data_IF_967370719473
#
_entry.id   IF_967370719473
#
_cell.length_a   1.000
_cell.length_b   1.000
_cell.length_c   1.000
_cell.angle_alpha   90.00
_cell.angle_beta   90.00
_cell.angle_gamma   90.00
#
_symmetry.space_group_name_H-M   'P 1'
#
loop_
_entity.id
_entity.type
_entity.pdbx_description
1 polymer ?
#
# COMPACT_ATOMS: atom_id res chain seq x y z
N UNK A 1 -1.41 5.93 -15.47
CA UNK A 1 -2.26 5.27 -15.56
C UNK A 1 -3.42 6.80 -15.35
N UNK A 2 -4.97 6.60 -15.72
CA UNK A 2 -6.05 7.22 -15.98
C UNK A 2 -7.17 7.34 -14.98
N UNK A 3 -7.66 8.40 -14.50
CA UNK A 3 -8.95 8.04 -14.06
C UNK A 3 -10.15 9.27 -14.70
N UNK A 4 -10.89 8.86 -15.22
CA UNK A 4 -11.52 10.41 -16.04
C UNK A 4 -12.82 10.12 -14.99
N UNK A 5 -13.54 10.90 -14.40
CA UNK A 5 -14.61 11.11 -14.26
C UNK A 5 -15.68 12.20 -15.04
N UNK A 6 -16.81 10.90 -15.89
CA UNK A 6 -17.61 11.67 -16.77
C UNK A 6 -18.41 12.59 -16.68
N UNK A 7 -19.02 13.57 -17.17
CA UNK A 7 -19.89 14.81 -16.53
C UNK A 7 -19.23 16.39 -16.26
N UNK A 8 -17.64 15.89 -15.82
CA UNK A 8 -16.95 17.26 -14.97
C UNK A 8 -16.03 17.10 -16.12
N UNK A 9 -16.27 18.73 -16.74
CA UNK A 9 -16.07 18.99 -18.03
C UNK A 9 -14.41 19.96 -17.25
N UNK A 10 -14.52 20.52 -15.69
CA UNK A 10 -13.67 21.57 -15.61
C UNK A 10 -13.90 21.39 -13.84
N UNK A 11 -14.22 20.76 -13.53
CA UNK A 11 -14.51 20.75 -11.58
C UNK A 11 -14.21 19.54 -11.91
N UNK A 12 -14.27 19.18 -10.24
CA UNK A 12 -14.68 18.06 -9.40
C UNK A 12 -15.34 18.41 -7.83
N UNK A 13 -15.90 17.83 -7.32
CA UNK A 13 -15.73 18.02 -5.82
C UNK A 13 -14.30 17.69 -5.31
N UNK A 14 -13.77 18.45 -4.23
CA UNK A 14 -13.14 18.34 -3.56
C UNK A 14 -12.88 16.74 -2.55
N UNK A 15 -14.24 16.34 -2.00
CA UNK A 15 -14.59 15.29 -1.37
C UNK A 15 -13.85 14.28 -2.40
N UNK A 16 -14.52 14.05 -3.16
CA UNK A 16 -14.62 13.42 -4.65
C UNK A 16 -13.21 12.62 -4.62
N UNK A 17 -12.65 13.85 -5.36
CA UNK A 17 -11.21 13.93 -5.39
C UNK A 17 -10.39 13.27 -4.36
N UNK A 18 -10.57 13.77 -3.50
CA UNK A 18 -10.02 13.13 -2.10
C UNK A 18 -10.25 11.80 -2.14
N UNK A 19 -11.23 11.22 -1.80
CA UNK A 19 -11.56 10.02 -1.73
C UNK A 19 -11.27 9.00 -2.36
N UNK A 20 -11.31 9.17 -3.58
CA UNK A 20 -11.05 8.41 -4.69
C UNK A 20 -9.09 7.96 -4.95
N UNK A 21 -8.56 9.11 -4.65
CA UNK A 21 -7.18 8.96 -4.30
C UNK A 21 -7.05 8.26 -3.41
N UNK A 22 -7.92 8.70 -2.00
CA UNK A 22 -7.30 7.33 -0.73
C UNK A 22 -7.59 6.14 -1.07
N UNK A 23 -8.23 5.71 -1.82
CA UNK A 23 -8.90 4.55 -2.01
C UNK A 23 -8.27 3.85 -3.20
N UNK A 24 -7.37 4.82 -4.45
CA UNK A 24 -6.92 4.43 -5.40
C UNK A 24 -5.65 3.94 -4.54
N UNK A 25 -4.97 4.82 -3.88
CA UNK A 25 -3.88 4.36 -3.33
C UNK A 25 -3.57 2.85 -2.29
N UNK A 26 -4.69 2.92 -1.88
CA UNK A 26 -5.36 1.51 -1.33
C UNK A 26 -4.70 0.46 -1.65
N UNK A 27 -5.94 0.33 -3.33
CA UNK A 27 -5.75 -0.59 -4.22
C UNK A 27 -4.09 -0.97 -4.84
N UNK A 28 -3.37 0.64 -5.08
CA UNK A 28 -1.60 0.39 -5.58
C UNK A 28 -0.70 -0.79 -4.67
N UNK A 29 -1.21 -0.20 -2.88
CA UNK A 29 -0.44 -0.69 -1.61
C UNK A 29 -0.75 -1.94 -1.85
N UNK A 30 -1.97 -2.43 -2.44
CA UNK A 30 -2.23 -4.10 -1.64
C UNK A 30 -1.60 -4.27 -3.29
N UNK A 31 -1.71 -4.11 -4.17
CA UNK A 31 -1.34 -4.97 -5.71
C UNK A 31 0.51 -4.86 -5.36
N UNK A 32 0.99 -3.64 -5.09
CA UNK A 32 2.67 -3.55 -4.69
C UNK A 32 2.84 -4.52 -3.76
N UNK A 33 1.77 -4.78 -2.89
CA UNK A 33 2.34 -5.66 -1.94
C UNK A 33 2.19 -7.06 -2.29
N UNK A 34 1.39 -7.59 -2.89
CA UNK A 34 1.09 -9.16 -3.60
C UNK A 34 2.56 -9.31 -4.73
N UNK A 35 2.36 -7.90 -5.65
CA UNK A 35 3.19 -8.62 -6.78
C UNK A 35 4.68 -8.61 -6.59
N UNK A 36 5.01 -7.08 -5.71
CA UNK A 36 6.90 -6.92 -5.47
C UNK A 36 7.15 -7.62 -4.04
N UNK A 37 6.32 -8.48 -3.19
CA UNK A 37 6.38 -9.03 -1.98
C UNK A 37 6.75 -8.35 -0.57
N UNK A 38 6.29 -6.78 -0.71
CA UNK A 38 6.48 -6.14 -0.01
C UNK A 38 7.82 -5.47 0.45
N UNK A 39 8.93 -5.57 -1.16
CA UNK A 39 10.37 -5.10 -1.19
C UNK A 39 10.32 -3.64 -1.92
N UNK A 40 9.32 -3.08 -2.48
CA UNK A 40 9.62 -1.92 -2.84
C UNK A 40 8.42 -1.15 -2.55
N UNK A 41 8.89 0.27 -2.86
CA UNK A 41 8.55 1.50 -2.45
C UNK A 41 7.78 1.97 -3.68
N UNK A 42 6.34 1.99 -4.32
CA UNK A 42 5.59 2.39 -4.89
C UNK A 42 4.52 3.39 -4.28
N UNK A 43 4.71 4.85 -4.92
CA UNK A 43 4.24 5.77 -4.79
C UNK A 43 3.38 6.19 -5.62
N UNK A 44 2.50 6.92 -5.37
CA UNK A 44 1.22 7.77 -6.27
C UNK A 44 1.72 9.18 -6.86
N UNK A 45 1.51 9.62 -7.85
CA UNK A 45 2.48 11.00 -8.50
C UNK A 45 0.92 11.72 -9.32
N UNK A 46 0.35 12.86 -8.55
CA UNK A 46 -0.64 13.40 -10.02
C UNK A 46 -0.13 14.05 -11.01
N UNK A 47 -0.18 13.63 -11.93
CA UNK A 47 0.05 15.00 -13.10
C UNK A 47 -0.58 15.85 -13.54
N UNK A 48 -0.25 17.23 -14.40
CA UNK A 48 -1.23 18.26 -15.04
C UNK A 48 -2.30 17.72 -15.04
N UNK A 49 -3.72 18.01 -14.80
CA UNK A 49 -4.84 17.74 -15.50
C UNK A 49 -5.03 18.93 -16.74
N UNK A 50 -5.38 17.59 -17.54
CA UNK A 50 -5.62 17.98 -18.97
C UNK A 50 -6.56 18.84 -19.16
N UNK A 51 -7.05 19.95 -20.17
CA UNK A 51 -8.40 20.71 -20.28
C UNK A 51 -9.32 20.02 -20.79
N UNK A 52 -10.61 19.87 -20.56
CA UNK A 52 -11.47 19.48 -20.59
C UNK A 52 -12.08 18.04 -20.40
N UNK A 53 -11.64 17.87 -19.24
CA UNK A 53 -12.27 16.27 -18.22
C UNK A 53 -11.37 16.38 -17.08
N UNK A 54 -12.12 16.53 -15.84
CA UNK A 54 -11.24 15.93 -14.83
C UNK A 54 -10.56 14.87 -15.11
N UNK A 55 -9.26 14.73 -15.71
CA UNK A 55 -8.16 13.65 -16.29
C UNK A 55 -7.08 13.72 -14.50
N UNK A 56 -7.42 13.08 -14.35
CA UNK A 56 -6.38 12.40 -13.05
C UNK A 56 -5.27 11.68 -13.70
N UNK A 57 -4.32 12.22 -14.16
CA UNK A 57 -3.27 11.32 -14.70
C UNK A 57 -2.07 11.00 -13.96
N UNK A 58 -1.88 9.48 -14.03
CA UNK A 58 -1.45 9.22 -12.55
C UNK A 58 0.24 8.89 -12.67
N UNK A 59 1.18 8.42 -12.08
CA UNK A 59 2.47 8.14 -12.18
C UNK A 59 2.31 6.94 -10.90
N UNK A 60 3.18 5.56 -10.97
CA UNK A 60 4.05 4.83 -10.55
C UNK A 60 4.97 5.24 -10.10
N UNK A 61 6.03 5.30 -8.87
CA UNK A 61 7.43 5.68 -9.10
C UNK A 61 7.71 4.89 -7.84
N UNK A 62 8.77 3.97 -8.05
CA UNK A 62 9.55 3.17 -7.72
C UNK A 62 11.02 4.09 -6.90
N UNK A 63 10.63 4.57 -5.40
CA UNK A 63 11.81 5.15 -4.70
C UNK A 63 13.01 4.44 -4.14
N UNK A 64 13.31 3.66 -5.08
CA UNK A 64 14.58 3.01 -4.81
C UNK A 64 15.50 3.64 -5.74
N UNK A 65 17.07 3.66 -6.08
CA UNK A 65 17.70 4.40 -7.23
C UNK A 65 17.78 3.59 -8.51
N UNK A 66 17.25 3.05 -9.06
CA UNK A 66 17.03 2.00 -9.95
C UNK A 66 16.23 2.56 -11.12
N UNK A 67 15.67 3.55 -11.22
CA UNK A 67 14.32 4.71 -11.67
C UNK A 67 14.55 4.39 -13.59
N UNK A 68 15.04 3.61 -13.67
CA UNK A 68 15.65 3.40 -15.66
C UNK A 68 15.95 2.04 -16.01
N UNK A 69 16.12 1.23 -15.07
CA UNK A 69 16.34 0.31 -15.69
C UNK A 69 15.28 -1.05 -16.27
N UNK A 70 15.16 -1.77 -16.85
CA UNK A 70 14.21 -2.18 -18.43
C UNK A 70 13.34 -3.13 -16.83
N UNK A 71 14.05 -3.60 -16.09
CA UNK A 71 13.36 -4.30 -15.05
C UNK A 71 12.55 -3.39 -14.16
N UNK A 72 12.57 -2.21 -13.98
CA UNK A 72 11.46 -1.36 -13.10
C UNK A 72 10.59 -0.90 -14.17
N UNK A 73 11.20 -0.79 -15.35
CA UNK A 73 9.92 -0.51 -16.43
C UNK A 73 8.71 -1.48 -16.25
N UNK A 74 9.01 -2.60 -16.33
CA UNK A 74 8.49 -3.56 -16.40
C UNK A 74 7.71 -4.23 -15.42
N UNK A 75 8.23 -3.89 -13.97
CA UNK A 75 7.33 -4.27 -12.92
C UNK A 75 6.61 -2.74 -12.86
N UNK A 76 6.89 -1.90 -13.00
CA UNK A 76 5.50 -0.65 -13.32
C UNK A 76 4.15 -0.74 -14.06
N UNK A 77 4.68 -1.58 -15.20
CA UNK A 77 4.01 -1.44 -16.25
C UNK A 77 2.98 -3.08 -15.64
N UNK A 78 3.61 -4.04 -15.03
CA UNK A 78 2.76 -5.32 -14.46
C UNK A 78 1.83 -4.74 -12.85
N UNK A 79 2.19 -3.98 -12.58
CA UNK A 79 1.67 -3.19 -11.49
C UNK A 79 0.24 -2.47 -12.26
N UNK A 80 0.26 -1.98 -12.76
CA UNK A 80 -1.06 -0.79 -13.95
C UNK A 80 -1.72 -2.30 -14.46
N UNK A 81 -0.99 -3.48 -15.08
CA UNK A 81 -1.68 -4.34 -15.71
C UNK A 81 -2.65 -5.14 -14.43
N UNK A 82 -1.99 -5.17 -13.18
CA UNK A 82 -2.90 -5.67 -12.25
C UNK A 82 -4.04 -5.10 -11.46
N UNK A 83 -3.60 -3.63 -11.63
CA UNK A 83 -5.02 -2.62 -10.92
C UNK A 83 -5.67 -2.54 -12.02
N UNK A 84 -5.87 -2.99 -13.07
CA UNK A 84 -6.63 -2.61 -14.34
C UNK A 84 -7.74 -4.26 -14.36
N UNK A 85 -6.80 -4.82 -13.87
CA UNK A 85 -7.57 -6.43 -13.66
C UNK A 85 -8.35 -6.30 -12.57
N UNK A 86 -8.24 -5.95 -11.26
CA UNK A 86 -8.77 -5.46 -10.03
C UNK A 86 -10.26 -5.01 -10.44
N UNK A 87 -9.62 -3.68 -11.17
CA UNK A 87 -11.30 -3.07 -11.65
C UNK A 87 -12.16 -3.91 -12.43
N UNK A 88 -11.56 -4.70 -13.76
CA UNK A 88 -12.47 -5.56 -14.37
C UNK A 88 -13.08 -6.60 -13.89
N UNK A 89 -12.55 -6.99 -12.78
CA UNK A 89 -13.29 -8.30 -11.74
C UNK A 89 -14.03 -7.46 -10.70
N UNK A 90 -13.68 -6.30 -10.39
CA UNK A 90 -14.84 -5.54 -9.76
C UNK A 90 -16.31 -5.75 -10.33
N UNK A 91 -15.80 -4.51 -11.58
CA UNK A 91 -17.11 -4.37 -12.90
C UNK A 91 -17.83 -5.63 -12.74
N UNK A 92 -17.01 -6.84 -13.08
CA UNK A 92 -17.95 -8.35 -13.57
C UNK A 92 -18.64 -8.80 -12.16
N UNK A 93 -17.59 -9.13 -11.54
CA UNK A 93 -18.18 -9.39 -9.91
C UNK A 93 -19.36 -8.41 -9.04
N UNK A 94 -19.18 -7.10 -9.35
CA UNK A 94 -20.22 -6.32 -8.43
C UNK A 94 -19.94 -6.52 -6.79
N UNK A 95 -18.44 -6.61 -6.46
CA UNK A 95 -17.63 -6.40 -5.42
C UNK A 95 -17.56 -7.74 -4.65
N UNK A 96 -18.45 -8.39 -5.54
CA UNK A 96 -18.49 -10.35 -4.90
C UNK A 96 -17.16 -10.85 -4.75
N UNK A 97 -16.55 -11.96 -3.99
CA UNK A 97 -15.02 -12.30 -4.09
C UNK A 97 -14.93 -13.39 -5.77
N UNK A 98 -14.26 -13.19 -6.31
CA UNK A 98 -13.70 -14.08 -7.42
C UNK A 98 -13.25 -15.19 -7.17
N UNK A 99 -13.82 -16.34 -7.66
CA UNK A 99 -12.87 -17.76 -7.65
C UNK A 99 -11.32 -18.13 -9.00
N UNK A 100 -12.19 -17.46 -9.96
CA UNK A 100 -11.74 -17.49 -10.88
C UNK A 100 -11.57 -16.14 -11.77
N UNK A 101 -10.21 -16.26 -12.51
CA UNK A 101 -10.01 -15.01 -13.97
C UNK A 101 -11.41 -15.72 -14.70
N UNK A 102 -12.47 -15.62 -14.61
CA UNK A 102 -13.75 -16.11 -15.77
C UNK A 102 -13.81 -14.52 -16.17
N UNK A 103 -14.04 -14.54 -17.60
CA UNK A 103 -14.45 -13.98 -18.84
C UNK A 103 -13.31 -12.30 -19.32
N UNK A 104 -12.64 -12.66 -20.31
CA UNK A 104 -11.79 -11.53 -21.17
C UNK A 104 -11.52 -10.45 -20.08
N UNK A 105 -10.84 -10.51 -19.28
CA UNK A 105 -9.98 -9.46 -19.07
C UNK A 105 -8.69 -9.63 -19.98
N UNK A 106 -8.70 -8.81 -21.04
CA UNK A 106 -7.58 -9.33 -21.61
C UNK A 106 -6.73 -8.23 -21.44
N UNK A 107 -5.85 -8.57 -20.70
CA UNK A 107 -4.74 -8.23 -20.27
C UNK A 107 -3.44 -8.78 -21.41
N UNK A 108 -3.30 -7.24 -22.43
CA UNK A 108 -2.51 -7.75 -23.08
C UNK A 108 -0.87 -8.17 -22.74
N UNK A 109 -0.60 -9.40 -22.58
CA UNK A 109 0.88 -10.11 -22.27
C UNK A 109 0.65 -10.41 -20.98
N UNK A 110 -0.40 -10.70 -20.41
CA UNK A 110 -0.70 -11.63 -18.96
C UNK A 110 0.18 -12.92 -19.05
N UNK A 111 0.57 -13.31 -18.11
CA UNK A 111 1.17 -14.68 -17.64
C UNK A 111 0.70 -14.86 -16.45
N UNK A 112 0.33 -16.95 -16.15
CA UNK A 112 -0.25 -17.07 -15.06
C UNK A 112 0.04 -16.77 -13.54
N UNK A 113 1.10 -15.85 -13.52
CA UNK A 113 1.72 -15.04 -12.16
C UNK A 113 0.33 -14.10 -11.91
N UNK A 114 0.59 -12.93 -12.94
CA UNK A 114 0.02 -11.76 -13.10
C UNK A 114 -1.59 -12.54 -12.79
N UNK A 115 -2.32 -13.24 -13.32
CA UNK A 115 -3.79 -14.29 -13.22
C UNK A 115 -4.04 -13.73 -11.91
N UNK A 116 -3.19 -14.69 -11.07
CA UNK A 116 -3.27 -15.29 -9.51
C UNK A 116 -3.04 -13.68 -8.74
N UNK A 117 -1.86 -13.26 -8.92
CA UNK A 117 -2.00 -11.93 -8.39
C UNK A 117 -3.21 -10.85 -8.15
N UNK A 118 -3.79 -10.99 -9.63
CA UNK A 118 -4.93 -9.92 -9.93
C UNK A 118 -6.52 -11.12 -8.90
N UNK A 119 -6.36 -11.97 -8.78
CA UNK A 119 -7.15 -12.36 -8.08
C UNK A 119 -6.92 -12.73 -6.67
N UNK A 120 -5.80 -12.62 -6.13
CA UNK A 120 -5.30 -12.62 -4.43
C UNK A 120 -5.77 -11.06 -3.96
N UNK A 121 -5.46 -9.73 -5.33
CA UNK A 121 -4.88 -8.14 -4.60
C UNK A 121 -6.99 -7.86 -4.52
N UNK A 122 -7.97 -8.29 -5.53
CA UNK A 122 -8.86 -8.50 -6.00
C UNK A 122 -9.99 -9.03 -4.68
N UNK A 123 -9.50 -10.00 -4.35
CA UNK A 123 -10.17 -11.31 -3.35
C UNK A 123 -9.54 -10.73 -1.71
N UNK A 124 -8.78 -9.49 -1.64
CA UNK A 124 -8.47 -8.90 -0.41
C UNK A 124 -9.44 -7.85 -0.54
N UNK A 125 -10.22 -8.42 0.54
CA UNK A 125 -11.79 -7.06 1.05
C UNK A 125 -11.56 -5.57 1.33
N UNK A 126 -10.32 -5.11 1.53
CA UNK A 126 -9.87 -3.83 1.90
C UNK A 126 -10.04 -3.10 0.23
N UNK A 127 -9.72 -3.73 -1.02
CA UNK A 127 -9.01 -3.37 -1.93
C UNK A 127 -10.67 -3.30 -2.60
N UNK A 128 -11.90 -4.29 -2.75
CA UNK A 128 -13.29 -4.18 -2.97
C UNK A 128 -13.75 -3.05 -2.38
N UNK A 129 -13.36 -2.93 -0.63
CA UNK A 129 -14.46 -1.85 -0.38
C UNK A 129 -13.79 -0.64 -0.80
N UNK A 130 -12.51 -0.81 -1.22
CA UNK A 130 -11.82 0.81 -1.09
C UNK A 130 -12.33 1.07 -2.79
N UNK A 131 -13.07 -0.01 -4.21
CA UNK A 131 -13.43 0.33 -4.74
C UNK A 131 -14.90 0.54 -4.86
N UNK A 132 -15.82 0.01 -3.96
CA UNK A 132 -17.22 0.33 -3.51
C UNK A 132 -17.23 1.81 -3.22
N UNK A 133 -16.33 1.99 -2.12
CA UNK A 133 -16.68 3.57 -1.33
C UNK A 133 -16.23 4.40 -2.51
N UNK A 134 -15.22 4.50 -3.76
CA UNK A 134 -15.06 5.24 -4.33
C UNK A 134 -16.50 5.10 -5.36
N UNK A 135 -17.09 4.34 -5.63
CA UNK A 135 -17.91 4.28 -6.37
C UNK A 135 -19.45 5.01 -5.40
N UNK A 136 -19.25 5.09 -4.45
CA UNK A 136 -20.29 5.57 -3.70
C UNK A 136 -20.15 6.91 -3.25
N UNK A 137 -18.81 7.24 -3.13
CA UNK A 137 -18.69 9.15 -3.35
C UNK A 137 -19.04 9.50 -4.78
N UNK A 138 -18.41 8.76 -5.53
CA UNK A 138 -18.75 9.71 -7.31
C UNK A 138 -20.49 9.44 -7.69
N UNK A 139 -21.01 8.70 -6.69
CA UNK A 139 -22.81 8.57 -6.55
C UNK A 139 -23.21 9.32 -6.01
N UNK A 140 -22.77 10.06 -4.81
CA UNK A 140 -23.15 10.91 -4.19
C UNK A 140 -23.32 12.60 -4.75
N UNK A 141 -22.32 12.31 -5.64
CA UNK A 141 -21.74 13.55 -6.57
C UNK A 141 -22.95 13.41 -7.64
N UNK A 142 -23.16 14.08 -7.75
CA UNK A 142 -24.77 15.03 -8.70
C UNK A 142 -23.77 15.10 -9.95
N UNK A 143 -22.70 15.99 -9.91
CA UNK A 143 -22.16 16.00 -11.40
C UNK A 143 -21.01 15.09 -12.16
N UNK A 144 -21.10 14.17 -11.10
CA UNK A 144 -20.10 12.54 -11.93
C UNK A 144 -21.65 12.01 -12.46
N UNK A 145 -21.27 11.46 -13.89
CA UNK A 145 -22.13 10.69 -15.27
C UNK A 145 -21.50 9.27 -15.19
N UNK A 146 -20.11 9.19 -14.47
CA UNK A 146 -19.13 7.45 -15.11
C UNK A 146 -18.17 8.29 -14.19
N UNK A 147 -17.30 6.94 -14.42
CA UNK A 147 -15.79 6.61 -13.49
C UNK A 147 -15.01 5.45 -15.20
N UNK A 148 -14.00 6.87 -15.11
CA UNK A 148 -13.36 5.84 -16.64
C UNK A 148 -11.95 5.53 -16.17
N UNK A 149 -11.24 4.22 -16.15
CA UNK A 149 -10.19 4.11 -15.78
C UNK A 149 -9.14 3.56 -16.99
N UNK A 150 -7.61 3.81 -17.42
CA UNK A 150 -7.69 3.30 -18.29
C UNK A 150 -5.73 3.34 -17.96
N UNK A 151 -5.09 2.95 -18.86
CA UNK A 151 -3.59 2.30 -19.06
C UNK A 151 -2.81 2.23 -20.24
N UNK A 152 -1.20 2.38 -20.05
CA UNK A 152 -1.19 1.81 -20.86
C UNK A 152 -1.24 0.01 -21.39
N UNK A 153 -1.72 -0.35 -22.12
CA UNK A 153 -2.08 -1.64 -21.83
C UNK A 153 -3.20 -2.24 -21.78
N UNK A 154 -3.84 -1.25 -21.15
CA UNK A 154 -5.32 -1.84 -20.63
C UNK A 154 -6.41 -1.00 -21.18
N UNK A 155 -7.18 -1.92 -21.81
CA UNK A 155 -8.57 -1.71 -22.39
C UNK A 155 -9.38 -0.86 -20.95
N UNK A 156 -9.75 0.70 -21.90
CA UNK A 156 -10.71 1.30 -20.53
C UNK A 156 -12.01 0.53 -19.76
N UNK A 157 -11.48 0.86 -18.64
CA UNK A 157 -12.60 -0.27 -17.97
C UNK A 157 -14.13 1.39 -17.32
N UNK A 158 -15.08 1.30 -17.62
CA UNK A 158 -15.65 1.95 -17.90
C UNK A 158 -16.86 1.85 -16.74
N UNK A 159 -17.20 2.98 -15.74
CA UNK A 159 -18.28 2.66 -14.82
C UNK A 159 -19.55 3.64 -14.89
N UNK A 160 -20.37 3.36 -15.84
CA UNK A 160 -21.50 4.46 -15.71
C UNK A 160 -22.14 4.87 -14.50
N UNK A 161 -23.19 5.91 -14.32
CA UNK A 161 -23.69 6.10 -12.91
C UNK A 161 -25.15 5.26 -13.37
N UNK A 162 -25.43 4.82 -13.90
CA UNK A 162 -26.76 4.46 -14.28
C UNK A 162 -26.68 2.94 -13.37
N UNK A 163 -24.88 2.67 -13.36
CA UNK A 163 -25.08 1.18 -12.48
C UNK A 163 -23.82 0.94 -11.36
N UNK A 164 -24.11 2.71 -10.89
CA UNK A 164 -23.40 2.73 -9.60
C UNK A 164 -24.26 1.88 -8.78
N UNK A 165 -25.46 2.07 -8.40
CA UNK A 165 -26.35 1.16 -6.68
C UNK A 165 -26.00 -0.28 -7.25
N UNK A 166 -25.90 -1.24 -8.69
CA UNK A 166 -25.78 -2.16 -8.37
C UNK A 166 -23.93 -2.72 -8.05
N UNK A 167 -23.41 -1.50 -7.90
CA UNK A 167 -21.85 -1.67 -7.53
C UNK A 167 -21.04 -1.82 -6.42
N UNK A 168 -22.30 -0.62 -5.79
CA UNK A 168 -22.11 -0.10 -4.27
C UNK A 168 -22.50 -1.94 -3.35
N UNK A 169 -21.11 -2.51 -3.25
CA UNK A 169 -21.35 -3.52 -2.56
C UNK A 169 -21.22 -3.28 -0.76
N UNK A 170 -22.16 -3.37 0.03
CA UNK A 170 -22.08 -3.35 1.68
C UNK A 170 -21.97 -4.69 2.46
N UNK A 171 -21.59 -6.17 1.85
CA UNK A 171 -21.89 -7.22 2.75
C UNK A 171 -20.11 -7.86 3.08
N UNK A 172 -19.54 -6.56 3.17
CA UNK A 172 -17.86 -6.85 2.84
C UNK A 172 -18.03 -7.36 5.00
N UNK A 173 -18.70 -6.97 5.35
CA UNK A 173 -18.89 -7.43 6.71
C UNK A 173 -19.60 -9.26 7.49
N UNK A 174 -20.45 -9.89 6.38
CA UNK A 174 -20.59 -10.92 6.45
C UNK A 174 -19.40 -12.01 5.83
N UNK A 175 -18.76 -11.57 4.89
CA UNK A 175 -18.12 -12.69 4.21
C UNK A 175 -16.99 -13.31 5.04
N UNK A 176 -17.32 -14.67 4.73
CA UNK A 176 -16.44 -15.68 5.63
C UNK A 176 -14.73 -15.87 5.61
N UNK A 177 -14.33 -15.33 4.13
CA UNK A 177 -13.12 -14.71 4.15
C UNK A 177 -12.49 -13.99 4.29
N UNK A 178 -12.73 -12.90 5.47
CA UNK A 178 -12.48 -12.08 6.27
C UNK A 178 -10.97 -12.63 6.39
N UNK A 179 -9.96 -12.04 6.26
CA UNK A 179 -8.35 -12.39 7.04
C UNK A 179 -8.70 -11.52 8.42
N UNK A 180 -8.84 -12.01 9.38
CA UNK A 180 -8.79 -11.76 10.38
C UNK A 180 -7.68 -11.50 10.54
N UNK A 181 -6.81 -11.99 10.40
CA UNK A 181 -4.94 -11.11 10.80
C UNK A 181 -4.35 -11.46 9.64
N UNK A 182 -3.62 -10.13 9.01
CA UNK A 182 -2.18 -10.32 8.00
C UNK A 182 -1.29 -9.93 8.85
N UNK A 183 -0.15 -10.35 8.57
CA UNK A 183 1.14 -9.62 8.30
C UNK A 183 1.64 -8.63 7.10
N UNK A 184 2.32 -7.46 7.66
CA UNK A 184 2.52 -6.46 7.02
C UNK A 184 4.58 -6.74 6.97
N UNK A 185 5.10 -6.65 6.18
CA UNK A 185 6.42 -6.62 6.35
C UNK A 185 7.28 -5.39 5.18
N UNK A 186 7.67 -4.67 6.40
CA UNK A 186 8.45 -3.17 5.89
C UNK A 186 9.92 -3.42 6.03
N UNK A 187 10.75 -2.25 5.34
CA UNK A 187 11.89 -1.64 5.92
C UNK A 187 11.47 -0.96 6.56
N UNK A 188 12.05 -0.76 8.23
CA UNK A 188 11.80 0.12 9.05
C UNK A 188 13.14 0.77 9.80
N UNK A 189 13.18 2.02 10.40
CA UNK A 189 14.20 2.71 10.94
C UNK A 189 13.62 2.83 12.55
N UNK A 190 14.13 2.27 13.30
CA UNK A 190 13.51 1.68 14.93
C UNK A 190 14.98 2.57 15.49
N UNK A 191 14.28 3.93 16.51
CA UNK A 191 15.35 4.58 17.44
C UNK A 191 15.26 3.97 18.95
N UNK A 192 16.16 3.57 19.81
CA UNK A 192 16.81 2.45 20.22
C UNK A 192 16.32 3.31 21.87
N UNK A 193 15.02 2.60 22.55
CA UNK A 193 14.80 3.45 23.39
C UNK A 193 15.09 2.71 24.97
N UNK A 194 15.03 1.41 24.88
CA UNK A 194 15.61 0.42 26.11
C UNK A 194 16.31 -0.52 25.08
N UNK A 195 17.09 -1.18 26.05
CA UNK A 195 17.88 -2.15 25.17
C UNK A 195 17.74 -3.69 26.68
N UNK A 196 17.86 -4.97 26.13
CA UNK A 196 17.76 -5.90 26.91
C UNK A 196 18.66 -7.68 26.09
N UNK A 197 19.74 -7.16 26.56
CA UNK A 197 20.70 -8.40 26.02
C UNK A 197 20.37 -10.01 26.92
N UNK A 198 19.44 -9.95 27.79
CA UNK A 198 19.03 -11.37 27.81
C UNK A 198 18.38 -11.97 27.04
N UNK A 199 18.36 -12.80 26.82
CA UNK A 199 18.07 -14.27 25.67
C UNK A 199 16.41 -13.60 26.17
N UNK A 200 15.34 -13.59 24.94
CA UNK A 200 14.04 -13.21 25.31
C UNK A 200 13.60 -12.06 26.04
N UNK A 201 14.05 -11.44 26.04
CA UNK A 201 14.48 -9.97 27.20
C UNK A 201 13.36 -9.26 25.85
N UNK A 202 12.63 -8.06 26.35
CA UNK A 202 11.96 -6.94 25.65
C UNK A 202 12.55 -6.20 25.35
N UNK A 203 13.04 -5.78 24.05
CA UNK A 203 13.39 -3.86 23.55
C UNK A 203 12.63 -3.17 23.00
N UNK A 204 12.58 -2.01 23.70
CA UNK A 204 11.63 -1.46 22.83
C UNK A 204 12.02 0.14 21.95
N UNK A 205 11.50 0.46 21.51
CA UNK A 205 11.82 1.48 20.08
C UNK A 205 10.56 2.68 19.97
N UNK A 206 11.37 3.36 19.50
CA UNK A 206 10.20 4.48 19.02
C UNK A 206 10.26 3.88 17.37
N UNK A 207 9.08 4.12 16.50
CA UNK A 207 8.52 4.11 15.07
C UNK A 207 7.22 5.29 15.29
N UNK A 208 7.99 5.93 14.25
CA UNK A 208 6.69 6.72 13.99
C UNK A 208 5.92 7.99 14.73
N UNK A 209 6.95 7.71 15.67
CA UNK A 209 6.48 8.84 17.28
C UNK A 209 5.33 8.01 18.36
N UNK A 210 5.69 6.17 17.73
CA UNK A 210 5.02 5.85 19.10
C UNK A 210 6.24 5.09 19.57
N UNK A 211 5.61 4.71 20.82
CA UNK A 211 6.43 3.31 21.38
C UNK A 211 6.25 1.80 21.53
N UNK A 212 7.02 1.01 20.66
CA UNK A 212 6.83 -0.19 20.40
C UNK A 212 7.58 -0.93 20.99
N UNK A 213 7.12 -2.13 21.47
CA UNK A 213 7.97 -3.24 22.19
C UNK A 213 8.04 -4.65 21.13
N UNK A 214 9.00 -5.24 21.09
CA UNK A 214 9.45 -6.48 20.79
C UNK A 214 10.62 -7.02 21.06
N UNK A 215 9.72 -8.82 21.23
CA UNK A 215 11.32 -9.56 21.34
C UNK A 215 11.96 -9.76 20.21
N UNK A 216 13.34 -9.85 20.57
CA UNK A 216 14.56 -10.07 20.03
C UNK A 216 14.54 -11.26 19.63
N UNK A 217 14.57 -11.87 18.24
CA UNK A 217 14.68 -13.48 17.79
C UNK A 217 15.48 -13.65 17.12
N UNK A 218 16.47 -12.45 16.46
CA UNK A 218 17.40 -12.43 15.37
C UNK A 218 18.69 -12.81 15.89
N UNK A 219 19.17 -13.59 15.67
CA UNK A 219 20.76 -14.37 15.64
C UNK A 219 21.66 -13.05 15.09
N UNK A 220 21.63 -12.73 13.62
CA UNK A 220 22.52 -11.66 13.16
C UNK A 220 22.37 -10.54 13.87
N UNK A 221 21.47 -9.80 14.75
CA UNK A 221 21.72 -8.59 15.62
C UNK A 221 22.49 -8.60 16.89
N UNK A 222 22.21 -10.01 17.50
CA UNK A 222 22.68 -10.78 18.64
C UNK A 222 24.40 -10.72 18.40
N UNK A 223 24.43 -11.72 17.36
CA UNK A 223 26.06 -11.88 16.58
C UNK A 223 26.68 -10.68 17.01
N UNK A 224 25.58 -9.73 15.93
CA UNK A 224 26.47 -8.31 16.33
C UNK A 224 26.85 -7.54 17.28
N UNK A 225 26.16 -7.81 18.74
CA UNK A 225 26.46 -7.73 19.75
C UNK A 225 27.54 -7.91 20.50
N UNK A 226 27.14 -9.52 20.29
CA UNK A 226 28.34 -10.72 20.91
C UNK A 226 30.09 -10.46 20.19
N UNK A 227 30.53 -9.88 19.16
CA UNK A 227 30.97 -9.25 17.98
C UNK A 227 31.43 -8.24 18.45
N UNK A 228 30.52 -7.51 19.55
CA UNK A 228 31.37 -6.02 20.33
C UNK A 228 30.74 -5.21 19.63
N UNK A 229 29.72 -4.69 19.04
CA UNK A 229 28.64 -3.58 18.77
C UNK A 229 28.47 -2.54 19.77
N UNK A 230 28.44 -1.96 19.93
CA UNK A 230 28.24 -0.74 20.91
C UNK A 230 26.94 0.57 20.76
N UNK A 231 25.86 0.00 21.43
CA UNK A 231 24.76 0.87 21.24
C UNK A 231 24.74 2.08 22.40
N UNK A 232 24.48 3.14 22.17
CA UNK A 232 24.25 4.36 22.45
C UNK A 232 22.74 4.94 22.55
N UNK A 233 22.97 5.58 23.74
CA UNK A 233 21.07 6.57 23.79
C UNK A 233 21.11 7.45 22.44
N UNK A 234 20.26 7.20 21.90
CA UNK A 234 19.76 8.12 20.47
C UNK A 234 20.14 7.55 19.28
N UNK A 235 20.90 6.53 19.72
CA UNK A 235 21.25 5.18 18.06
C UNK A 235 20.15 4.89 17.56
N UNK A 236 19.67 4.26 15.94
CA UNK A 236 18.81 3.64 15.75
C UNK A 236 19.34 2.44 14.89
N UNK A 237 18.36 1.51 14.41
CA UNK A 237 18.19 0.65 14.06
C UNK A 237 18.10 0.42 12.41
N UNK A 238 18.09 0.01 11.77
CA UNK A 238 17.58 0.11 10.15
C UNK A 238 17.67 -1.70 10.18
N UNK A 239 16.03 -2.33 9.68
CA UNK A 239 15.93 -3.63 10.14
C UNK A 239 14.50 -3.55 9.09
N UNK A 240 14.44 -5.04 8.28
CA UNK A 240 12.93 -5.53 8.03
C UNK A 240 12.14 -5.77 9.10
N UNK A 241 11.28 -5.28 9.54
CA UNK A 241 9.87 -5.76 10.59
C UNK A 241 8.45 -6.40 9.95
N UNK A 242 8.01 -7.14 10.33
CA UNK A 242 6.76 -7.52 10.30
C UNK A 242 5.61 -7.17 11.01
N UNK A 243 5.07 -5.96 10.89
CA UNK A 243 3.41 -6.02 11.72
C UNK A 243 2.63 -6.94 11.29
N UNK A 244 2.19 -7.16 12.47
CA UNK A 244 0.85 -7.98 12.79
C UNK A 244 -0.27 -7.43 12.97
N UNK A 245 -1.02 -7.10 12.07
CA UNK A 245 -2.15 -6.34 11.85
C UNK A 245 -3.79 -7.74 12.12
N UNK A 246 -4.74 -6.75 13.06
CA UNK A 246 -5.88 -7.58 13.19
C UNK A 246 -6.86 -6.54 12.84
N UNK A 247 -8.16 -6.95 12.19
CA UNK A 247 -9.35 -6.41 12.29
C UNK A 247 -9.73 -6.07 12.97
N UNK A 248 -10.17 -4.80 13.54
CA UNK A 248 -11.01 -4.22 14.43
C UNK A 248 -12.46 -3.78 13.80
N UNK A 249 -13.28 -5.09 13.90
CA UNK A 249 -14.90 -4.69 13.55
C UNK A 249 -15.41 -2.93 14.22
N UNK A 250 -15.19 -3.17 14.95
CA UNK A 250 -15.70 -1.63 15.88
C UNK A 250 -14.98 -0.64 15.52
N UNK A 251 -14.22 -0.52 14.35
CA UNK A 251 -13.70 0.89 13.86
C UNK A 251 -13.60 0.66 12.42
N UNK A 252 -13.86 -0.99 12.00
CA UNK A 252 -14.25 -1.45 10.67
C UNK A 252 -12.37 -0.58 9.93
N UNK A 253 -11.51 -1.02 10.72
CA UNK A 253 -9.84 -1.02 10.47
C UNK A 253 -8.95 -1.95 10.96
N UNK A 254 -7.93 -2.00 10.40
CA UNK A 254 -6.64 -2.93 11.05
C UNK A 254 -5.94 -1.87 11.62
N UNK A 255 -5.80 -2.83 13.00
CA UNK A 255 -4.88 -2.30 13.85
C UNK A 255 -3.43 -3.29 14.37
N UNK A 256 -2.58 -2.07 14.19
CA UNK A 256 -1.04 -3.21 14.50
C UNK A 256 -1.53 -3.17 15.87
N UNK A 257 -1.25 -5.03 16.24
CA UNK A 257 -1.14 -6.19 17.69
C UNK A 257 -0.06 -6.39 17.80
N UNK A 258 0.98 -6.43 16.92
CA UNK A 258 2.14 -6.77 17.44
C UNK A 258 3.62 -6.16 16.09
N UNK A 259 4.57 -6.12 16.43
CA UNK A 259 6.12 -5.73 15.64
C UNK A 259 7.27 -6.81 16.21
N UNK A 260 7.56 -7.37 15.10
CA UNK A 260 8.40 -8.23 14.97
C UNK A 260 9.42 -8.10 14.23
N UNK A 261 10.98 -8.23 14.76
CA UNK A 261 11.90 -7.74 13.73
C UNK A 261 12.60 -9.18 13.03
N UNK A 262 12.66 -8.94 11.82
CA UNK A 262 12.74 -10.29 10.88
C UNK A 262 14.32 -10.14 10.68
N UNK A 263 14.53 -9.25 10.57
CA UNK A 263 16.00 -8.84 9.73
C UNK A 263 16.86 -7.59 10.09
N UNK A 264 17.95 -7.73 10.53
CA UNK A 264 18.70 -6.37 11.16
C UNK A 264 19.71 -6.00 9.73
N UNK A 265 19.70 -4.96 9.05
CA UNK A 265 20.00 -4.82 8.06
C UNK A 265 21.35 -3.66 8.47
N UNK A 266 21.16 -2.08 9.45
CA UNK A 266 22.16 -1.22 9.86
C UNK A 266 21.85 -1.08 11.35
N UNK A 267 23.32 -0.50 11.84
CA UNK A 267 23.38 0.00 12.95
C UNK A 267 23.46 1.75 12.64
N UNK A 268 22.80 2.53 13.12
CA UNK A 268 22.92 3.94 12.68
C UNK A 268 22.97 4.81 13.63
N UNK A 269 24.51 5.27 14.03
CA UNK A 269 24.63 6.07 15.16
C UNK A 269 24.24 6.99 15.39
N UNK A 270 23.56 7.72 16.48
CA UNK A 270 22.80 8.80 16.71
C UNK A 270 23.80 10.02 16.87
N UNK A 271 23.60 11.32 15.77
CA UNK A 271 24.69 12.38 16.22
C UNK A 271 24.19 12.85 17.37
N UNK A 272 25.62 12.71 18.00
CA UNK A 272 25.45 13.40 19.43
C UNK A 272 26.32 14.95 18.92
N UNK A 273 25.26 15.58 19.82
CA UNK A 273 25.84 17.29 19.74
C UNK A 273 27.01 17.44 19.77
N UNK A 274 27.75 17.95 18.87
CA UNK A 274 29.48 17.76 19.50
C UNK A 274 29.64 19.15 20.14
N UNK A 275 29.94 18.83 21.57
CA UNK A 275 29.95 20.17 22.37
C UNK A 275 31.78 21.52 21.46
N UNK A 276 30.52 22.26 20.60
CA UNK A 276 31.05 23.62 20.65
C UNK A 276 32.38 24.21 21.73
N UNK A 277 33.82 23.91 21.44
CA UNK A 277 34.82 24.28 22.00
C UNK A 277 34.29 25.44 21.83
N UNK A 278 33.94 25.91 23.32
CA UNK A 278 34.09 27.30 23.87
C UNK A 278 35.43 27.24 24.67
N UNK A 279 36.01 27.40 24.08
CA UNK A 279 37.17 28.85 25.05
C UNK A 279 38.39 28.21 24.14
N UNK A 280 39.10 29.88 23.84
CA UNK A 280 40.11 30.54 23.18
C UNK A 280 40.46 31.23 24.69
N UNK A 281 42.28 29.91 24.69
CA UNK A 281 43.00 31.17 25.60
C UNK A 281 44.01 31.17 24.66
#
# INVERSE_FOLDING_TARGET
MQIKFEGQERQIDSNTLINTLIHYNTIISEANREFGGGSKNVSLKINAIEKGSFLIDMSLQETVMGIFSSEGIAYLSGLVTIIGGVFSLYKSNKGNPAKTVDVNVNIKGSNNTIENTVINVYNTPVVREAISKSIETANEDSGVEGIVISGKGIEPIVFKKREFADLIYTDFDKEEDRVDEYDEIIEATLSITKLSFDRGGQWQFMYNGFKISTTMKNDALMKHIDEGARFAKGDSIKVKMKIIKKYNPKYNAYENMAYKIIEFLEHIIGNKPKQMKIFNE
#
